data_IF_604545301384
#
_entry.id   IF_604545301384
#
_cell.length_a   1.000
_cell.length_b   1.000
_cell.length_c   1.000
_cell.angle_alpha   90.00
_cell.angle_beta   90.00
_cell.angle_gamma   90.00
#
_symmetry.space_group_name_H-M   'P 1'
#
loop_
_entity.id
_entity.type
_entity.pdbx_description
1 polymer ?
#
# COMPACT_ATOMS: atom_id res chain seq x y z
N UNK A 1 5.64 1.80 -4.36
CA UNK A 1 4.82 2.12 -4.47
C UNK A 1 2.94 2.06 -4.37
N UNK A 2 2.61 0.52 -4.54
CA UNK A 2 1.42 -0.12 -4.52
C UNK A 2 1.06 0.29 -3.44
N UNK A 3 1.69 0.04 -2.13
CA UNK A 3 1.14 0.06 -0.84
C UNK A 3 0.55 1.77 -0.92
N UNK A 4 1.08 2.61 -1.04
CA UNK A 4 0.80 4.24 -1.06
C UNK A 4 -0.41 4.71 -2.11
N UNK A 5 -0.75 3.75 -3.41
CA UNK A 5 -1.30 4.05 -3.92
C UNK A 5 -3.23 3.20 -3.09
N UNK A 6 -3.10 1.97 -2.77
CA UNK A 6 -3.93 1.41 -1.86
C UNK A 6 -4.39 2.14 -1.00
N UNK A 7 -3.85 3.28 0.27
CA UNK A 7 -4.27 3.52 0.81
C UNK A 7 -5.00 5.31 0.25
N UNK A 8 -4.51 5.77 -0.58
CA UNK A 8 -5.50 6.43 -1.43
C UNK A 8 -6.83 5.98 -1.83
N UNK A 9 -6.57 5.16 -1.87
CA UNK A 9 -7.96 4.64 -2.75
C UNK A 9 -9.37 3.79 -1.60
N UNK A 10 -8.39 3.18 -0.65
CA UNK A 10 -9.40 2.10 0.43
C UNK A 10 -8.40 2.99 1.87
N UNK A 11 -8.30 4.52 2.43
CA UNK A 11 -8.17 5.13 3.74
C UNK A 11 -8.41 3.79 4.72
N UNK A 12 -7.32 4.40 5.85
CA UNK A 12 -7.92 3.19 7.09
C UNK A 12 -7.33 2.13 6.87
N UNK A 13 -6.47 1.70 5.95
CA UNK A 13 -5.48 0.43 6.03
C UNK A 13 -4.60 0.08 6.98
N UNK A 14 -4.43 -0.74 7.78
CA UNK A 14 -3.51 -1.78 8.91
C UNK A 14 -2.44 -2.38 8.11
N UNK A 15 -1.61 -3.03 8.71
CA UNK A 15 -0.46 -3.91 8.34
C UNK A 15 -1.17 -5.13 8.00
N UNK A 16 -2.28 -5.77 8.67
CA UNK A 16 -3.50 -6.82 8.51
C UNK A 16 -3.74 -6.62 6.93
N UNK A 17 -4.30 -5.22 6.59
CA UNK A 17 -4.80 -5.23 4.78
C UNK A 17 -3.99 -5.36 3.94
N UNK A 18 -2.77 -4.87 4.15
CA UNK A 18 -1.87 -5.59 3.54
C UNK A 18 -0.95 -6.13 3.43
N UNK A 19 -0.97 -7.32 4.56
CA UNK A 19 -0.72 -8.89 3.98
C UNK A 19 -1.52 -9.52 3.43
N UNK A 20 -2.88 -9.10 3.34
CA UNK A 20 -3.59 -9.93 2.26
C UNK A 20 -4.05 -9.33 1.21
N UNK A 21 -3.22 -8.36 0.82
CA UNK A 21 -3.01 -7.43 -0.24
C UNK A 21 -2.12 -8.32 -1.25
N UNK A 22 -0.96 -8.19 -0.43
CA UNK A 22 0.23 -8.89 -0.76
C UNK A 22 0.10 -10.49 -0.63
N UNK A 23 -0.57 -10.96 0.10
CA UNK A 23 -0.76 -12.31 0.34
C UNK A 23 -1.42 -13.36 -1.33
N UNK A 24 -1.38 -14.13 -0.77
CA UNK A 24 -1.33 -14.95 -2.26
C UNK A 24 -1.59 -16.51 -2.09
N UNK A 25 -1.84 -17.35 -3.17
CA UNK A 25 -1.63 -18.90 -2.88
C UNK A 25 -0.42 -19.41 -2.86
N UNK A 26 -0.51 -20.05 -1.80
CA UNK A 26 1.10 -20.80 -1.39
C UNK A 26 1.28 -22.37 -1.44
N UNK A 27 1.86 -22.45 -2.30
CA UNK A 27 1.74 -24.50 -2.50
C UNK A 27 2.26 -24.93 -1.22
N UNK A 28 1.72 -25.92 -1.17
CA UNK A 28 2.20 -26.86 0.48
C UNK A 28 2.72 -27.80 -0.39
N UNK A 29 3.42 -28.12 -1.59
CA UNK A 29 3.70 -29.50 -2.18
C UNK A 29 3.14 -30.43 -2.88
N UNK A 30 2.72 -31.28 -1.88
CA UNK A 30 1.86 -32.38 -2.51
C UNK A 30 0.27 -32.05 -1.72
N UNK A 31 0.05 -31.36 -1.17
CA UNK A 31 -1.48 -30.86 -0.32
C UNK A 31 -1.64 -29.93 -1.65
N UNK A 32 -3.36 -29.39 -0.89
CA UNK A 32 -3.60 -28.47 -1.84
C UNK A 32 -3.54 -27.28 -1.49
N UNK A 33 -3.38 -26.18 -2.44
CA UNK A 33 -2.77 -24.94 -2.42
C UNK A 33 -4.05 -24.17 -1.21
N UNK A 34 -3.61 -23.56 -0.67
CA UNK A 34 -4.23 -22.35 0.02
C UNK A 34 -3.80 -20.86 -0.17
N UNK A 35 -4.49 -20.16 0.47
CA UNK A 35 -4.54 -18.85 0.76
C UNK A 35 -3.94 -18.37 1.64
N UNK A 36 -2.55 -17.72 1.52
CA UNK A 36 -1.81 -16.96 2.80
C UNK A 36 -1.04 -16.17 2.99
N UNK A 37 -1.14 -15.41 4.08
CA UNK A 37 -1.11 -13.75 3.96
C UNK A 37 0.40 -13.24 3.75
N UNK A 38 0.84 -12.65 3.44
CA UNK A 38 2.50 -11.68 3.15
C UNK A 38 2.89 -11.66 4.18
N UNK A 39 4.24 -11.22 4.12
CA UNK A 39 4.82 -11.01 5.10
C UNK A 39 4.04 -9.45 6.32
N UNK A 40 4.18 -10.17 7.46
CA UNK A 40 3.85 -9.06 9.04
C UNK A 40 5.06 -7.80 9.29
N UNK A 41 6.08 -8.44 9.03
CA UNK A 41 7.17 -7.58 9.39
C UNK A 41 7.60 -6.79 8.27
N UNK A 42 7.83 -6.91 7.10
CA UNK A 42 7.78 -6.03 5.97
C UNK A 42 6.87 -4.87 5.61
N UNK A 43 5.51 -5.73 5.70
CA UNK A 43 4.34 -4.53 5.98
C UNK A 43 3.92 -3.62 7.14
N UNK A 44 4.82 -3.69 8.03
CA UNK A 44 4.73 -3.22 9.12
C UNK A 44 5.72 -2.05 8.40
N UNK A 45 6.69 -2.86 8.39
CA UNK A 45 8.27 -1.64 7.62
C UNK A 45 7.81 -0.47 6.89
N UNK A 46 7.27 -0.97 6.13
CA UNK A 46 6.99 -0.23 4.92
C UNK A 46 6.26 1.13 5.37
N UNK A 47 4.94 0.53 5.89
CA UNK A 47 4.53 1.52 6.09
C UNK A 47 4.98 2.34 7.28
N UNK A 48 5.61 1.93 8.40
CA UNK A 48 6.58 3.21 9.31
C UNK A 48 7.45 3.83 8.17
N UNK A 49 7.98 3.28 7.48
CA UNK A 49 9.19 4.04 6.23
C UNK A 49 8.04 5.12 6.11
N UNK A 50 6.99 5.04 5.43
CA UNK A 50 6.12 6.18 4.60
C UNK A 50 5.45 7.31 5.79
N UNK A 51 5.34 6.49 6.92
CA UNK A 51 4.88 7.68 8.29
C UNK A 51 6.51 8.33 8.03
N UNK A 52 7.63 7.74 8.39
CA UNK A 52 8.59 8.50 8.65
C UNK A 52 8.97 9.57 7.65
N UNK A 53 9.10 9.38 6.36
CA UNK A 53 8.92 10.24 5.11
C UNK A 53 7.67 11.49 5.21
N UNK A 54 6.47 11.35 6.26
CA UNK A 54 5.18 12.28 6.22
C UNK A 54 4.35 11.70 5.10
N UNK A 55 4.67 11.21 4.13
CA UNK A 55 3.66 10.43 3.07
C UNK A 55 2.21 9.93 3.64
N UNK A 56 2.48 9.60 5.20
CA UNK A 56 1.07 8.38 5.50
C UNK A 56 1.11 9.12 6.90
N UNK A 57 0.05 8.99 7.60
CA UNK A 57 -0.12 9.52 8.95
C UNK A 57 -1.04 8.55 9.65
N UNK A 58 -1.20 8.19 10.55
CA UNK A 58 -1.71 7.21 12.13
C UNK A 58 -3.45 7.82 11.77
N UNK A 59 -4.37 6.84 11.50
CA UNK A 59 -5.54 7.77 11.38
C UNK A 59 -6.64 7.45 13.03
N UNK A 60 -7.32 8.35 13.20
CA UNK A 60 -8.18 8.09 14.45
C UNK A 60 -8.90 7.28 15.11
N UNK A 61 -9.59 6.84 13.91
CA UNK A 61 -10.45 4.94 13.90
C UNK A 61 -9.19 3.88 13.50
N UNK A 62 -7.75 3.90 13.64
CA UNK A 62 -7.01 2.87 13.38
C UNK A 62 -6.83 2.87 11.93
N UNK A 63 -5.14 2.08 12.15
CA UNK A 63 -4.71 1.70 10.58
C UNK A 63 -4.22 2.86 10.26
N UNK A 64 -3.97 3.56 9.31
CA UNK A 64 -2.89 4.64 8.24
C UNK A 64 -3.90 4.93 7.19
N UNK A 65 -3.83 6.55 6.91
CA UNK A 65 -4.24 7.26 5.64
C UNK A 65 -3.30 8.37 5.21
N UNK A 66 -3.42 9.21 4.34
CA UNK A 66 -2.71 9.50 3.16
C UNK A 66 -2.62 10.89 4.08
N UNK A 67 -1.64 11.70 4.13
CA UNK A 67 -1.01 12.50 4.53
C UNK A 67 -1.95 13.94 3.60
N UNK A 68 -2.35 15.32 3.67
CA UNK A 68 -2.34 16.18 2.56
C UNK A 68 -1.28 15.97 1.92
N UNK A 69 -0.04 16.11 2.33
CA UNK A 69 0.90 16.26 1.40
C UNK A 69 1.80 14.93 0.37
N UNK A 70 1.44 13.90 0.76
CA UNK A 70 1.57 12.69 0.46
C UNK A 70 0.12 12.19 -0.82
N UNK A 71 -1.14 13.15 -0.75
CA UNK A 71 -1.88 13.13 -1.95
C UNK A 71 -1.45 13.86 -2.87
N UNK A 72 -0.92 15.39 -2.50
CA UNK A 72 -0.37 16.38 -3.82
C UNK A 72 0.52 16.04 -4.44
N UNK A 73 1.67 14.95 -3.43
CA UNK A 73 3.22 14.44 -4.74
C UNK A 73 2.48 13.33 -5.28
N UNK A 74 1.23 12.49 -5.11
CA UNK A 74 0.66 11.23 -5.64
C UNK A 74 -0.01 11.88 -7.26
N UNK A 75 -0.59 12.98 -6.55
CA UNK A 75 -1.29 13.74 -7.64
C UNK A 75 -0.52 14.03 -8.62
N UNK A 76 0.73 15.05 -8.47
CA UNK A 76 1.78 15.41 -9.20
C UNK A 76 2.43 14.27 -10.19
N UNK A 77 2.71 12.84 -9.36
CA UNK A 77 3.62 12.01 -10.17
C UNK A 77 2.61 11.33 -10.99
N UNK A 78 1.04 11.76 -10.80
CA UNK A 78 0.45 10.76 -11.51
C UNK A 78 -0.15 11.88 -13.22
N UNK A 79 0.08 13.20 -12.95
CA UNK A 79 0.05 14.36 -14.05
C UNK A 79 1.53 14.13 -14.34
N UNK A 80 2.53 13.55 -14.26
CA UNK A 80 3.30 13.46 -15.12
C UNK A 80 3.65 11.94 -16.01
N UNK A 81 3.10 11.15 -15.19
CA UNK A 81 3.07 9.72 -16.11
C UNK A 81 1.74 9.79 -16.98
N UNK A 82 0.83 10.06 -16.62
CA UNK A 82 -0.14 10.60 -17.70
C UNK A 82 0.25 11.62 -18.61
N UNK A 83 1.37 12.64 -18.97
CA UNK A 83 2.14 13.35 -19.71
C UNK A 83 2.67 12.32 -20.36
N UNK A 84 3.52 11.49 -19.67
CA UNK A 84 4.22 10.29 -20.70
C UNK A 84 3.87 9.70 -21.42
N UNK A 85 2.26 9.65 -20.76
CA UNK A 85 1.84 8.13 -21.72
C UNK A 85 0.70 8.57 -22.66
N UNK A 86 1.14 9.71 -23.03
CA UNK A 86 0.39 10.14 -24.23
C UNK A 86 1.34 9.85 -25.57
N UNK A 87 0.94 8.74 -26.02
CA UNK A 87 1.45 8.17 -27.07
C UNK A 87 0.62 9.12 -28.16
N UNK A 88 0.96 9.75 -29.28
CA UNK A 88 0.55 10.12 -30.37
C UNK A 88 0.02 9.10 -31.50
#
# INVERSE_FOLDING_TARGET
ASTVRHLYLRGGAGVGSMTKIYGGRQRNGVMPSHFSCGSKSVARRVLQSLEGLKMVEKDPNGGRRLTPQGQRDLDRIAGQVAAASKKH
#
